data_IF_073679738260
#
_entry.id   IF_073679738260
#
_cell.length_a   1.000
_cell.length_b   1.000
_cell.length_c   1.000
_cell.angle_alpha   90.00
_cell.angle_beta   90.00
_cell.angle_gamma   90.00
#
_symmetry.space_group_name_H-M   'P 1'
#
loop_
_entity.id
_entity.type
_entity.pdbx_description
1 polymer ?
#
# COMPACT_ATOMS: atom_id res chain seq x y z
N UNK A 1 -48.17 -62.54 -25.20
CA UNK A 1 -47.18 -62.44 -23.82
C UNK A 1 -47.20 -63.55 -23.55
N UNK A 2 -45.76 -63.86 -22.86
CA UNK A 2 -45.39 -65.26 -21.96
C UNK A 2 -46.28 -64.82 -20.54
N UNK A 3 -46.56 -65.81 -20.10
CA UNK A 3 -47.07 -65.86 -18.62
C UNK A 3 -46.58 -66.85 -17.95
N UNK A 4 -46.41 -66.94 -17.41
CA UNK A 4 -45.75 -65.47 -16.09
C UNK A 4 -44.74 -65.04 -16.91
N UNK A 5 -44.33 -63.89 -16.50
CA UNK A 5 -43.09 -63.14 -17.40
C UNK A 5 -41.89 -63.19 -16.51
N UNK A 6 -41.55 -64.27 -15.45
CA UNK A 6 -40.85 -64.70 -15.13
C UNK A 6 -40.55 -66.37 -14.52
N UNK A 7 -39.53 -66.70 -15.12
CA UNK A 7 -39.86 -68.60 -14.84
C UNK A 7 -39.71 -68.60 -13.06
N UNK A 8 -41.17 -69.71 -13.18
CA UNK A 8 -40.91 -70.33 -12.23
C UNK A 8 -40.65 -71.38 -11.45
N UNK A 9 -40.23 -72.10 -10.56
CA UNK A 9 -40.98 -71.75 -9.03
C UNK A 9 -40.22 -70.58 -8.74
N UNK A 10 -38.68 -70.03 -9.44
CA UNK A 10 -37.76 -69.50 -8.91
C UNK A 10 -37.95 -67.60 -8.53
N UNK A 11 -38.87 -67.14 -9.37
CA UNK A 11 -39.65 -65.95 -9.28
C UNK A 11 -41.02 -65.76 -8.59
N UNK A 12 -41.66 -66.80 -7.68
CA UNK A 12 -42.73 -66.81 -7.44
C UNK A 12 -43.08 -65.68 -6.75
N UNK A 13 -42.13 -65.01 -6.57
CA UNK A 13 -43.00 -63.63 -5.48
C UNK A 13 -42.60 -62.34 -6.04
N UNK A 14 -42.40 -62.28 -7.93
CA UNK A 14 -42.27 -61.29 -8.50
C UNK A 14 -43.50 -61.46 -9.30
N UNK A 15 -43.99 -60.29 -9.79
CA UNK A 15 -45.34 -59.88 -10.33
C UNK A 15 -45.23 -58.31 -11.20
N UNK A 16 -45.79 -58.18 -12.17
CA UNK A 16 -45.59 -56.95 -13.22
C UNK A 16 -45.89 -57.22 -14.54
N UNK A 17 -45.62 -56.51 -15.52
CA UNK A 17 -45.63 -56.28 -16.95
C UNK A 17 -44.15 -56.40 -17.75
N UNK A 18 -44.01 -57.34 -18.09
CA UNK A 18 -42.76 -57.42 -19.28
C UNK A 18 -43.58 -57.01 -20.54
N UNK A 19 -42.82 -56.10 -21.33
CA UNK A 19 -43.27 -56.33 -22.93
C UNK A 19 -41.76 -56.12 -23.73
N UNK A 20 -41.64 -57.04 -24.56
CA UNK A 20 -40.28 -57.36 -25.51
C UNK A 20 -40.82 -56.10 -26.84
N UNK A 21 -39.67 -55.72 -27.65
CA UNK A 21 -39.52 -54.57 -28.62
C UNK A 21 -40.01 -55.95 -29.48
N UNK A 22 -40.39 -54.82 -30.96
CA UNK A 22 -41.49 -55.38 -31.61
C UNK A 22 -39.86 -56.72 -32.81
N UNK A 23 -40.75 -57.19 -34.03
CA UNK A 23 -39.69 -58.57 -34.44
C UNK A 23 -38.46 -58.11 -34.94
N UNK A 24 -37.34 -58.99 -34.48
CA UNK A 24 -36.37 -58.39 -34.19
C UNK A 24 -35.67 -57.74 -32.89
N UNK A 25 -36.03 -58.01 -31.68
CA UNK A 25 -35.82 -57.38 -30.48
C UNK A 25 -35.05 -58.76 -29.99
N UNK A 26 -33.88 -58.66 -29.47
CA UNK A 26 -33.05 -59.60 -28.93
C UNK A 26 -33.73 -60.11 -28.04
N UNK A 27 -33.95 -61.85 -27.51
CA UNK A 27 -33.86 -62.28 -26.98
C UNK A 27 -33.39 -61.90 -25.57
N UNK A 28 -33.95 -61.93 -23.76
CA UNK A 28 -33.54 -61.94 -22.93
C UNK A 28 -34.45 -61.06 -21.77
N UNK A 29 -33.26 -60.71 -20.70
CA UNK A 29 -34.02 -60.16 -19.75
C UNK A 29 -34.29 -58.04 -19.32
N UNK A 30 -33.16 -57.92 -20.55
CA UNK A 30 -33.66 -56.38 -20.82
C UNK A 30 -32.92 -55.74 -19.15
N UNK A 31 -32.22 -56.32 -18.90
CA UNK A 31 -31.45 -55.54 -17.58
C UNK A 31 -30.16 -54.70 -18.56
N UNK A 32 -29.70 -53.89 -17.11
CA UNK A 32 -28.99 -52.87 -17.60
C UNK A 32 -27.40 -53.69 -17.82
N UNK A 33 -27.07 -52.99 -19.08
CA UNK A 33 -25.93 -53.89 -20.18
C UNK A 33 -26.34 -55.35 -20.03
N UNK A 34 -27.08 -55.68 -20.29
CA UNK A 34 -27.64 -57.43 -20.32
C UNK A 34 -28.18 -57.50 -22.00
N UNK A 35 -28.34 -58.95 -22.06
CA UNK A 35 -28.80 -58.93 -23.28
C UNK A 35 -30.81 -58.99 -23.26
N UNK A 36 -31.36 -58.69 -24.32
CA UNK A 36 -32.76 -58.17 -24.27
C UNK A 36 -33.08 -56.95 -24.87
N UNK A 37 -34.60 -56.77 -25.41
CA UNK A 37 -34.72 -55.55 -25.83
C UNK A 37 -35.98 -55.39 -24.91
N UNK A 38 -36.59 -54.80 -24.16
CA UNK A 38 -37.90 -54.94 -23.32
C UNK A 38 -38.09 -53.64 -22.12
N UNK A 39 -39.21 -52.98 -22.12
CA UNK A 39 -39.91 -52.33 -21.14
C UNK A 39 -40.67 -53.44 -19.95
N UNK A 40 -39.83 -52.72 -18.58
CA UNK A 40 -40.87 -53.26 -17.52
C UNK A 40 -41.03 -52.69 -16.15
N UNK A 41 -42.44 -53.11 -15.51
CA UNK A 41 -42.17 -52.43 -13.99
C UNK A 41 -42.64 -53.71 -13.40
N UNK A 42 -41.95 -54.40 -12.48
CA UNK A 42 -41.76 -55.36 -11.79
C UNK A 42 -41.56 -54.88 -10.44
N UNK A 43 -42.64 -55.87 -9.47
CA UNK A 43 -42.96 -55.56 -7.88
C UNK A 43 -42.42 -57.05 -7.61
N UNK A 44 -41.23 -57.06 -7.00
CA UNK A 44 -40.54 -58.03 -5.97
C UNK A 44 -41.19 -58.13 -3.83
N UNK A 45 -42.19 -59.06 -4.09
CA UNK A 45 -42.73 -59.07 -2.63
C UNK A 45 -41.94 -60.19 -1.60
N UNK A 46 -41.01 -60.59 -1.92
CA UNK A 46 -39.67 -61.35 -1.03
C UNK A 46 -39.33 -60.43 -0.09
N UNK A 47 -39.98 -60.88 1.43
CA UNK A 47 -39.52 -60.32 2.88
C UNK A 47 -37.79 -59.78 2.60
N UNK A 48 -38.38 -58.73 2.93
CA UNK A 48 -36.36 -58.31 3.60
C UNK A 48 -35.74 -57.70 2.09
N UNK A 49 -36.37 -57.57 0.72
CA UNK A 49 -35.59 -57.70 -0.71
C UNK A 49 -36.57 -57.24 -1.47
N UNK A 50 -37.68 -56.44 -0.73
CA UNK A 50 -38.87 -55.49 -1.63
C UNK A 50 -38.53 -54.46 -2.92
N UNK A 51 -39.10 -54.35 -3.37
CA UNK A 51 -38.18 -53.64 -4.64
C UNK A 51 -39.76 -53.46 -5.85
N UNK A 52 -39.16 -52.09 -6.16
CA UNK A 52 -40.50 -51.77 -7.56
C UNK A 52 -39.22 -51.40 -8.88
N UNK A 53 -39.08 -52.12 -9.72
CA UNK A 53 -38.43 -51.89 -11.01
C UNK A 53 -39.09 -51.25 -11.94
N UNK A 54 -38.71 -50.33 -12.04
CA UNK A 54 -39.18 -49.49 -13.78
C UNK A 54 -37.96 -49.63 -14.67
N UNK A 55 -37.97 -49.98 -15.78
CA UNK A 55 -37.03 -50.04 -16.53
C UNK A 55 -37.64 -49.28 -18.02
N UNK A 56 -37.27 -48.55 -18.74
CA UNK A 56 -37.43 -47.84 -20.33
C UNK A 56 -36.23 -48.59 -21.13
N UNK A 57 -36.05 -48.97 -22.20
CA UNK A 57 -35.09 -49.53 -23.14
C UNK A 57 -34.37 -48.40 -23.66
N UNK A 58 -35.11 -47.13 -23.86
CA UNK A 58 -35.17 -46.00 -24.89
C UNK A 58 -35.08 -44.58 -23.93
N UNK A 59 -36.56 -44.53 -24.26
CA UNK A 59 -36.64 -43.52 -23.21
C UNK A 59 -37.64 -43.32 -22.12
N UNK A 60 -37.38 -42.66 -21.10
CA UNK A 60 -38.23 -42.89 -20.30
C UNK A 60 -38.92 -41.12 -19.80
N UNK A 61 -40.45 -40.68 -20.07
CA UNK A 61 -40.81 -39.44 -20.11
C UNK A 61 -41.37 -39.75 -18.83
N UNK A 62 -41.64 -38.59 -17.95
CA UNK A 62 -42.12 -38.60 -16.54
C UNK A 62 -42.78 -37.53 -16.70
N UNK A 63 -43.98 -36.92 -16.64
CA UNK A 63 -44.95 -36.03 -16.65
C UNK A 63 -45.93 -36.00 -15.22
N UNK A 64 -45.75 -34.73 -14.76
CA UNK A 64 -46.72 -34.66 -13.75
C UNK A 64 -47.54 -33.13 -13.78
N UNK A 65 -48.69 -33.33 -13.81
CA UNK A 65 -49.38 -31.43 -13.81
C UNK A 65 -49.51 -30.78 -12.86
N UNK A 66 -49.80 -31.55 -11.60
CA UNK A 66 -49.83 -30.75 -10.96
C UNK A 66 -48.38 -30.14 -9.65
N UNK A 67 -48.26 -31.77 -8.86
CA UNK A 67 -47.31 -31.49 -7.87
C UNK A 67 -46.42 -33.29 -7.30
N UNK A 68 -45.26 -33.25 -8.16
CA UNK A 68 -44.74 -34.50 -7.13
C UNK A 68 -43.60 -34.18 -5.96
N UNK A 69 -44.23 -35.10 -4.86
CA UNK A 69 -43.40 -35.23 -4.11
C UNK A 69 -42.79 -36.66 -3.98
N UNK A 70 -41.32 -36.53 -3.69
CA UNK A 70 -40.40 -37.45 -3.61
C UNK A 70 -39.59 -37.54 -2.17
N UNK A 71 -40.25 -38.47 -1.48
CA UNK A 71 -39.18 -38.70 -0.16
C UNK A 71 -38.60 -40.38 -0.01
N UNK A 72 -37.50 -40.22 0.08
CA UNK A 72 -36.22 -41.27 0.11
C UNK A 72 -35.64 -41.21 1.68
N UNK A 73 -35.56 -42.71 2.07
CA UNK A 73 -36.11 -42.91 3.79
C UNK A 73 -34.72 -43.31 4.00
N UNK A 74 -33.61 -43.42 3.46
CA UNK A 74 -32.16 -43.69 3.35
C UNK A 74 -31.05 -43.07 2.08
N UNK A 75 -31.04 -44.10 1.26
CA UNK A 75 -29.78 -43.12 0.39
C UNK A 75 -30.47 -42.33 -1.40
N UNK A 76 -29.95 -41.93 -1.87
CA UNK A 76 -30.92 -41.41 -3.23
C UNK A 76 -29.52 -41.48 -3.78
N UNK A 77 -29.51 -42.35 -5.33
CA UNK A 77 -28.34 -41.94 -6.09
C UNK A 77 -28.80 -41.89 -7.35
N UNK A 78 -27.98 -40.53 -7.65
CA UNK A 78 -28.57 -40.13 -9.17
C UNK A 78 -27.24 -40.74 -10.40
N UNK A 79 -26.87 -40.90 -11.51
CA UNK A 79 -25.70 -41.09 -12.30
C UNK A 79 -26.15 -40.49 -14.00
N UNK A 80 -25.74 -40.07 -14.51
CA UNK A 80 -25.98 -39.51 -15.67
C UNK A 80 -24.94 -39.34 -16.33
N UNK A 81 -24.99 -40.13 -17.60
CA UNK A 81 -23.66 -40.73 -17.98
C UNK A 81 -23.45 -39.58 -19.11
N UNK A 82 -24.14 -38.39 -19.72
CA UNK A 82 -23.74 -37.68 -20.79
C UNK A 82 -23.99 -36.46 -19.91
N UNK A 83 -25.14 -35.93 -20.48
CA UNK A 83 -25.35 -34.45 -19.68
C UNK A 83 -26.73 -34.40 -18.59
N UNK A 84 -26.73 -33.22 -17.78
CA UNK A 84 -27.70 -32.78 -17.24
C UNK A 84 -28.01 -31.43 -17.78
N UNK A 85 -29.58 -31.20 -17.86
CA UNK A 85 -30.17 -29.83 -17.50
C UNK A 85 -31.52 -29.94 -16.87
N UNK A 86 -31.39 -28.90 -16.44
CA UNK A 86 -32.16 -28.41 -15.01
C UNK A 86 -32.89 -26.97 -15.92
N UNK A 87 -34.17 -26.68 -16.27
CA UNK A 87 -35.01 -25.28 -15.59
C UNK A 87 -35.64 -25.17 -14.42
N UNK A 88 -35.56 -24.26 -13.49
CA UNK A 88 -36.47 -24.03 -12.28
C UNK A 88 -36.59 -22.34 -12.69
N UNK A 89 -38.48 -22.37 -13.25
CA UNK A 89 -38.82 -21.16 -13.20
C UNK A 89 -38.82 -20.15 -12.60
N UNK A 90 -38.95 -20.56 -11.22
CA UNK A 90 -39.25 -19.54 -9.77
C UNK A 90 -37.64 -20.57 -8.64
N UNK A 91 -38.03 -20.65 -7.39
CA UNK A 91 -37.49 -20.73 -6.97
C UNK A 91 -36.80 -22.31 -6.76
N UNK A 92 -35.34 -22.08 -5.98
CA UNK A 92 -34.63 -23.31 -5.46
C UNK A 92 -34.13 -22.66 -4.63
N UNK A 93 -34.88 -23.85 -3.48
CA UNK A 93 -33.98 -23.82 -1.93
C UNK A 93 -33.19 -25.52 -1.53
N UNK A 94 -32.74 -24.66 -1.07
CA UNK A 94 -31.02 -26.61 -0.96
C UNK A 94 -30.59 -26.39 0.48
N UNK A 95 -31.18 -27.82 1.20
CA UNK A 95 -30.30 -27.35 1.97
C UNK A 95 -29.91 -28.75 2.73
N UNK A 96 -28.24 -28.43 3.04
CA UNK A 96 -27.60 -29.83 3.41
C UNK A 96 -27.16 -29.91 4.67
N UNK A 97 -27.40 -30.60 5.64
CA UNK A 97 -27.41 -30.59 7.35
C UNK A 97 -25.88 -30.87 7.49
N UNK A 98 -25.09 -31.61 6.78
CA UNK A 98 -24.19 -32.20 6.91
C UNK A 98 -23.09 -31.50 6.25
N UNK A 99 -22.40 -32.09 5.56
CA UNK A 99 -21.22 -31.80 4.07
C UNK A 99 -21.67 -31.57 2.74
N UNK A 100 -21.54 -30.79 2.24
CA UNK A 100 -21.27 -31.01 0.73
C UNK A 100 -19.94 -30.84 0.12
N UNK A 101 -19.61 -31.86 -0.80
CA UNK A 101 -18.59 -32.24 -1.99
C UNK A 101 -18.42 -31.75 -3.48
N UNK A 102 -18.03 -30.86 -4.07
CA UNK A 102 -18.60 -30.21 -5.24
C UNK A 102 -17.19 -30.82 -5.90
N UNK A 103 -16.81 -31.42 -6.95
CA UNK A 103 -15.99 -31.97 -7.96
C UNK A 103 -16.38 -31.33 -9.57
N UNK A 104 -15.77 -30.45 -9.70
CA UNK A 104 -15.83 -29.72 -11.37
C UNK A 104 -14.45 -29.91 -11.63
N UNK A 105 -14.54 -30.66 -13.07
CA UNK A 105 -13.18 -31.36 -13.16
C UNK A 105 -13.11 -30.41 -14.34
N UNK A 106 -13.88 -29.61 -15.61
CA UNK A 106 -13.85 -28.86 -16.35
C UNK A 106 -14.11 -27.11 -15.92
N UNK A 107 -14.58 -26.42 -16.24
CA UNK A 107 -14.82 -24.46 -16.30
C UNK A 107 -15.89 -24.83 -15.56
N UNK A 108 -16.82 -23.97 -14.64
CA UNK A 108 -17.40 -22.86 -13.79
C UNK A 108 -17.78 -22.27 -14.31
N UNK A 109 -18.82 -21.48 -14.65
CA UNK A 109 -19.68 -20.41 -14.63
C UNK A 109 -20.33 -20.00 -14.04
N UNK A 110 -20.70 -18.92 -13.53
CA UNK A 110 -22.00 -18.51 -12.69
C UNK A 110 -22.14 -17.10 -12.94
N UNK A 111 -23.51 -16.28 -13.11
CA UNK A 111 -23.97 -15.29 -13.34
C UNK A 111 -25.50 -15.07 -12.60
N UNK A 112 -25.15 -13.95 -11.43
CA UNK A 112 -26.07 -13.37 -10.96
C UNK A 112 -26.56 -11.84 -11.42
N UNK A 113 -27.38 -11.70 -11.93
CA UNK A 113 -28.07 -10.21 -12.11
C UNK A 113 -28.83 -9.47 -10.93
N UNK A 114 -28.37 -10.11 -10.06
CA UNK A 114 -28.92 -9.17 -9.05
C UNK A 114 -28.22 -9.31 -7.92
N UNK A 115 -28.05 -9.71 -6.69
CA UNK A 115 -27.63 -9.52 -5.00
C UNK A 115 -26.78 -10.85 -4.98
N UNK A 116 -25.46 -11.43 -4.33
CA UNK A 116 -25.43 -12.57 -3.98
C UNK A 116 -24.86 -11.87 -2.57
N UNK A 117 -24.71 -12.95 -1.54
CA UNK A 117 -24.43 -13.10 -0.43
C UNK A 117 -23.74 -14.17 -0.06
N UNK A 118 -23.25 -14.18 0.55
CA UNK A 118 -21.32 -15.43 0.90
C UNK A 118 -21.19 -15.13 2.16
N UNK A 119 -21.76 -16.08 3.37
CA UNK A 119 -21.37 -16.32 4.62
C UNK A 119 -20.98 -17.49 4.73
N UNK A 120 -19.82 -17.38 5.90
CA UNK A 120 -18.49 -18.06 5.89
C UNK A 120 -18.69 -17.91 7.79
N UNK A 121 -19.45 -18.83 8.22
CA UNK A 121 -19.06 -18.50 10.11
C UNK A 121 -17.66 -19.31 10.54
N UNK A 122 -17.18 -19.84 9.92
CA UNK A 122 -15.21 -19.86 10.55
C UNK A 122 -14.33 -19.50 9.55
N UNK A 123 -13.61 -20.48 8.66
CA UNK A 123 -12.73 -20.20 8.17
C UNK A 123 -12.98 -20.20 6.01
N UNK A 124 -12.46 -19.55 5.48
CA UNK A 124 -12.28 -20.03 4.09
C UNK A 124 -10.35 -20.02 3.72
N UNK A 125 -10.54 -20.78 2.37
CA UNK A 125 -9.42 -20.74 2.10
C UNK A 125 -9.46 -20.92 0.38
N UNK A 126 -8.78 -20.03 -0.04
CA UNK A 126 -8.84 -19.95 -1.61
C UNK A 126 -8.14 -19.93 -2.15
N UNK A 127 -7.86 -20.61 -3.31
CA UNK A 127 -6.65 -20.66 -4.07
C UNK A 127 -6.49 -20.48 -5.41
N UNK A 128 -5.60 -19.77 -5.99
CA UNK A 128 -5.83 -20.05 -7.69
C UNK A 128 -4.20 -19.83 -8.22
N UNK A 129 -3.50 -20.89 -8.96
CA UNK A 129 -2.68 -21.09 -9.33
C UNK A 129 -2.13 -20.51 -10.56
N UNK A 130 -2.86 -19.61 -10.98
CA UNK A 130 -2.98 -19.08 -12.32
C UNK A 130 -3.02 -17.85 -11.98
N UNK A 131 -4.02 -17.00 -12.66
CA UNK A 131 -4.80 -15.51 -12.17
C UNK A 131 -5.72 -15.48 -11.53
N UNK A 132 -5.83 -14.16 -10.80
CA UNK A 132 -7.58 -13.73 -10.46
C UNK A 132 -7.73 -12.47 -11.06
N UNK A 133 -8.88 -11.94 -11.22
CA UNK A 133 -9.06 -10.63 -11.30
C UNK A 133 -10.30 -10.49 -10.79
N UNK A 134 -10.67 -9.31 -10.84
CA UNK A 134 -11.41 -8.57 -9.24
C UNK A 134 -12.07 -7.38 -10.09
N UNK A 135 -12.82 -7.53 -10.59
CA UNK A 135 -13.12 -5.81 -11.12
C UNK A 135 -14.86 -5.30 -10.47
N UNK A 136 -14.82 -4.07 -9.34
CA UNK A 136 -16.04 -3.46 -9.22
C UNK A 136 -16.01 -1.98 -9.64
N UNK A 137 -17.48 -2.10 -10.00
CA UNK A 137 -17.95 -0.75 -10.62
C UNK A 137 -17.61 0.56 -9.77
N UNK A 138 -18.39 0.24 -8.21
CA UNK A 138 -19.08 1.78 -7.49
C UNK A 138 -17.98 1.50 -6.45
N UNK A 139 -17.53 0.15 -5.66
CA UNK A 139 -17.06 0.62 -4.22
C UNK A 139 -17.02 -0.86 -3.63
N UNK A 140 -15.18 -1.11 -3.00
CA UNK A 140 -15.51 -2.29 -1.94
C UNK A 140 -14.72 -1.56 -0.58
N UNK A 141 -15.09 -2.28 0.08
CA UNK A 141 -15.18 -2.24 1.55
C UNK A 141 -14.63 -3.40 1.81
N UNK A 142 -13.12 -3.14 2.38
CA UNK A 142 -12.56 -4.16 3.52
C UNK A 142 -12.67 -4.08 4.81
N UNK A 143 -12.91 -4.72 5.87
CA UNK A 143 -12.82 -4.67 6.93
C UNK A 143 -12.38 -6.19 7.62
N UNK A 144 -10.80 -5.84 8.13
CA UNK A 144 -9.87 -7.00 9.18
C UNK A 144 -9.98 -6.61 10.65
N UNK A 145 -10.59 -7.96 11.76
CA UNK A 145 -10.95 -7.82 13.01
C UNK A 145 -9.77 -7.90 13.67
N UNK A 146 -8.25 -8.57 13.20
CA UNK A 146 -7.57 -8.54 13.81
C UNK A 146 -6.38 -8.27 12.77
N UNK A 147 -5.38 -9.01 11.84
CA UNK A 147 -4.31 -9.09 10.90
C UNK A 147 -4.60 -9.02 9.75
N UNK A 148 -4.31 -8.86 8.77
CA UNK A 148 -3.97 -8.75 7.18
C UNK A 148 -2.48 -8.89 7.09
N UNK A 149 -2.13 -10.09 6.33
CA UNK A 149 -0.99 -9.99 5.50
C UNK A 149 -0.82 -10.16 3.87
N UNK A 150 -0.13 -9.20 3.37
CA UNK A 150 0.16 -9.49 2.24
C UNK A 150 1.41 -9.47 1.50
N UNK A 151 1.72 -10.64 0.73
CA UNK A 151 3.04 -10.82 0.42
C UNK A 151 2.51 -10.94 -1.11
N UNK A 152 3.64 -9.73 -1.74
CA UNK A 152 3.83 -10.11 -2.87
C UNK A 152 5.17 -10.23 -3.75
N UNK A 153 5.31 -11.55 -4.47
CA UNK A 153 6.65 -11.95 -5.35
C UNK A 153 7.35 -11.54 -5.92
N UNK A 154 6.81 -10.32 -6.71
CA UNK A 154 7.66 -9.61 -7.65
C UNK A 154 7.27 -8.15 -7.83
N UNK A 155 5.86 -7.82 -8.19
CA UNK A 155 6.02 -6.14 -8.03
C UNK A 155 4.50 -5.93 -7.75
N UNK A 156 4.16 -4.92 -7.07
CA UNK A 156 3.01 -4.44 -6.36
C UNK A 156 2.75 -3.13 -7.01
N UNK A 157 2.16 -2.77 -7.72
CA UNK A 157 1.68 -1.48 -8.69
C UNK A 157 0.56 -0.89 -7.85
N UNK A 158 -0.11 0.52 -7.25
CA UNK A 158 -1.42 0.87 -6.87
C UNK A 158 -1.49 2.41 -7.62
N UNK A 159 -2.70 2.35 -8.76
CA UNK A 159 -2.74 3.96 -9.36
C UNK A 159 -4.03 4.39 -8.42
N UNK A 160 -3.85 5.55 -7.80
CA UNK A 160 -5.72 6.12 -7.86
C UNK A 160 -5.19 7.58 -7.88
N UNK A 161 -6.99 7.79 -8.35
CA UNK A 161 -7.01 9.06 -9.09
C UNK A 161 -6.75 10.10 -8.79
N UNK A 162 -7.65 10.31 -7.76
CA UNK A 162 -7.97 11.51 -6.43
C UNK A 162 -7.09 11.59 -5.41
N UNK A 163 -7.70 10.44 -4.18
CA UNK A 163 -6.98 10.81 -2.87
C UNK A 163 -6.74 9.77 -2.07
N UNK A 164 -5.51 9.75 -1.68
CA UNK A 164 -5.27 8.18 -0.80
C UNK A 164 -4.84 9.05 0.67
N UNK A 165 -5.30 8.04 1.28
CA UNK A 165 -5.40 8.48 3.16
C UNK A 165 -5.04 6.82 3.78
N UNK A 166 -3.73 7.53 5.12
CA UNK A 166 -3.56 6.23 5.61
C UNK A 166 -3.46 6.93 6.78
N UNK A 167 -4.15 6.15 7.82
CA UNK A 167 -4.35 6.49 9.04
C UNK A 167 -3.70 5.45 9.73
N UNK A 168 -2.52 5.79 11.12
CA UNK A 168 -1.82 4.70 11.79
C UNK A 168 -1.92 5.11 13.50
N UNK A 169 -2.51 4.36 13.78
CA UNK A 169 -2.53 4.07 15.54
C UNK A 169 -1.04 4.22 16.05
N UNK A 170 -0.31 3.11 15.98
CA UNK A 170 0.96 2.91 17.36
C UNK A 170 2.59 3.13 16.48
N UNK A 171 2.76 2.47 15.14
CA UNK A 171 3.44 2.53 14.50
C UNK A 171 3.59 1.90 13.15
N UNK A 172 4.27 3.09 11.95
CA UNK A 172 4.52 2.22 10.93
C UNK A 172 6.26 2.38 10.15
N UNK A 173 6.25 0.71 9.78
CA UNK A 173 8.06 0.84 9.81
C UNK A 173 7.90 0.67 8.06
N UNK A 174 8.75 1.48 7.02
CA UNK A 174 8.47 0.80 5.80
C UNK A 174 9.94 0.96 5.74
N UNK A 175 10.66 -0.30 5.35
CA UNK A 175 12.12 -0.46 4.79
C UNK A 175 12.24 -1.05 3.16
N UNK A 176 13.42 -0.36 3.02
CA UNK A 176 13.73 -0.55 1.39
C UNK A 176 14.67 -0.91 0.89
N UNK A 177 14.57 -1.74 -0.36
CA UNK A 177 16.25 -2.68 -0.27
C UNK A 177 17.38 -1.72 -1.06
N UNK A 178 16.57 -1.33 -2.41
CA UNK A 178 17.51 -0.58 -3.61
C UNK A 178 17.20 0.89 -3.84
N UNK A 179 15.81 1.35 -3.67
CA UNK A 179 15.24 3.06 -4.02
C UNK A 179 14.40 2.89 -3.34
N UNK A 180 14.09 4.58 -3.00
CA UNK A 180 13.14 4.85 -2.39
C UNK A 180 12.76 6.51 -2.74
N UNK A 181 12.04 6.76 -3.80
CA UNK A 181 11.54 7.93 -4.48
C UNK A 181 10.34 8.54 -4.17
N UNK A 182 10.44 9.71 -3.63
CA UNK A 182 9.38 10.56 -3.58
C UNK A 182 8.84 11.78 -4.60
N UNK A 183 7.83 11.69 -5.33
CA UNK A 183 7.62 13.19 -5.99
C UNK A 183 6.23 13.70 -5.66
N UNK A 184 6.52 15.30 -5.93
CA UNK A 184 5.63 16.07 -4.99
C UNK A 184 5.41 16.89 -5.90
N UNK A 185 3.55 17.36 -6.85
CA UNK A 185 3.58 17.99 -7.62
C UNK A 185 3.57 19.77 -7.09
N UNK A 186 2.60 19.57 -5.50
CA UNK A 186 1.96 20.65 -5.03
C UNK A 186 2.98 20.93 -4.30
N UNK A 187 2.67 20.71 -2.93
CA UNK A 187 3.01 20.78 -1.14
C UNK A 187 3.38 19.29 -0.72
N UNK A 188 4.73 19.26 0.17
CA UNK A 188 4.94 18.47 1.09
C UNK A 188 4.85 18.90 2.56
N UNK A 189 3.71 18.45 3.19
CA UNK A 189 4.36 19.15 4.75
C UNK A 189 4.79 17.94 5.59
N UNK A 190 5.56 17.60 6.50
CA UNK A 190 5.53 16.81 7.73
C UNK A 190 6.22 17.43 8.84
N UNK A 191 5.16 17.26 10.16
CA UNK A 191 4.64 17.53 11.31
C UNK A 191 5.36 16.33 12.27
N UNK A 192 6.40 16.82 12.84
CA UNK A 192 6.82 15.83 13.49
C UNK A 192 6.82 16.06 15.55
N UNK A 193 5.61 15.31 16.46
CA UNK A 193 5.78 16.00 17.80
C UNK A 193 6.91 15.68 18.53
N UNK A 194 7.43 14.97 18.35
CA UNK A 194 8.69 14.19 19.35
C UNK A 194 9.96 14.82 19.16
N UNK A 195 10.60 13.64 17.92
CA UNK A 195 11.72 13.25 17.00
C UNK A 195 11.89 13.06 16.21
N UNK A 196 12.63 13.86 14.87
CA UNK A 196 12.96 13.44 13.99
C UNK A 196 14.72 13.15 13.59
N UNK A 197 15.00 11.55 13.39
CA UNK A 197 16.01 11.29 13.05
C UNK A 197 15.80 10.96 11.66
N UNK A 198 17.78 11.82 10.45
CA UNK A 198 17.60 11.43 9.55
C UNK A 198 19.58 11.01 9.56
N UNK A 199 19.74 9.89 9.15
CA UNK A 199 21.35 9.49 9.05
C UNK A 199 21.04 8.96 7.62
N UNK A 200 22.38 10.01 7.04
CA UNK A 200 22.61 9.46 5.71
C UNK A 200 24.11 8.83 5.30
N UNK A 201 24.15 7.66 4.51
CA UNK A 201 25.71 6.68 4.42
C UNK A 201 26.80 7.69 3.61
N UNK A 202 25.91 8.03 2.43
CA UNK A 202 27.24 8.84 1.98
C UNK A 202 26.77 10.29 1.96
N UNK A 203 25.95 10.25 1.05
CA UNK A 203 25.84 12.16 0.26
C UNK A 203 24.02 12.11 0.26
N UNK A 204 24.30 13.51 1.29
CA UNK A 204 23.24 14.18 1.59
C UNK A 204 22.61 15.34 0.35
N UNK A 205 22.23 15.52 -0.51
CA UNK A 205 21.91 17.11 -1.61
C UNK A 205 20.63 17.66 -1.31
N UNK A 206 20.90 18.50 -0.55
CA UNK A 206 19.93 19.66 -0.71
C UNK A 206 19.87 21.13 -0.95
N UNK A 207 18.56 21.36 -2.35
CA UNK A 207 18.55 22.51 -3.33
C UNK A 207 17.10 23.07 -3.05
N UNK A 208 16.94 24.33 -3.28
CA UNK A 208 15.88 25.28 -2.76
C UNK A 208 15.80 26.10 -3.67
N UNK A 209 14.69 26.30 -4.71
CA UNK A 209 14.54 27.88 -5.50
C UNK A 209 14.42 28.44 -5.28
N UNK A 210 14.21 29.02 -3.70
CA UNK A 210 13.43 30.14 -3.08
C UNK A 210 14.50 30.18 -1.76
N UNK A 211 13.81 29.85 -1.01
CA UNK A 211 14.25 30.01 0.44
C UNK A 211 14.39 28.85 1.31
N UNK A 212 14.90 28.82 2.48
CA UNK A 212 15.04 27.37 2.98
C UNK A 212 14.83 28.65 4.50
N UNK A 213 14.46 28.00 5.59
CA UNK A 213 14.11 28.65 7.10
C UNK A 213 14.17 27.30 8.12
N UNK A 214 15.14 27.78 8.56
CA UNK A 214 15.57 27.14 9.96
C UNK A 214 15.75 27.83 11.28
N UNK A 215 14.44 27.74 12.10
CA UNK A 215 14.18 27.97 13.37
C UNK A 215 14.55 27.25 14.61
N UNK A 216 15.24 27.04 15.49
CA UNK A 216 15.63 26.36 16.55
C UNK A 216 15.55 26.69 17.34
N UNK A 217 14.58 26.62 18.09
CA UNK A 217 14.74 26.99 19.83
C UNK A 217 15.83 27.04 20.90
N UNK A 218 16.43 25.98 20.85
CA UNK A 218 17.59 25.62 21.72
C UNK A 218 18.77 25.66 20.78
N UNK A 219 19.16 24.45 20.87
CA UNK A 219 20.99 24.50 19.98
C UNK A 219 20.64 24.09 18.85
N UNK A 220 21.61 24.96 17.73
CA UNK A 220 22.20 23.59 16.47
C UNK A 220 23.66 23.81 16.44
N UNK A 221 23.63 22.43 16.65
CA UNK A 221 25.17 21.69 16.38
C UNK A 221 25.93 21.13 14.92
N UNK A 222 26.49 21.88 14.32
CA UNK A 222 27.23 21.21 12.79
C UNK A 222 28.58 20.90 13.42
N UNK A 223 28.81 19.57 13.54
CA UNK A 223 30.50 19.00 13.37
C UNK A 223 30.81 18.32 12.33
N UNK A 224 32.20 18.77 11.80
CA UNK A 224 32.30 18.06 10.36
C UNK A 224 34.03 18.09 10.74
N UNK A 225 33.82 16.66 10.07
CA UNK A 225 35.52 16.24 10.48
C UNK A 225 36.37 16.43 9.10
N UNK A 226 36.01 17.06 8.24
CA UNK A 226 37.43 17.25 7.29
C UNK A 226 37.20 18.81 6.56
N UNK A 227 36.33 19.47 6.15
CA UNK A 227 35.87 20.87 5.23
C UNK A 227 34.82 21.11 5.38
N UNK A 228 34.05 22.35 5.84
CA UNK A 228 32.94 22.87 6.25
C UNK A 228 33.16 24.24 4.93
N UNK A 229 32.54 24.15 3.88
CA UNK A 229 32.46 25.16 3.07
C UNK A 229 31.33 25.83 2.99
N UNK A 230 31.44 27.40 3.21
CA UNK A 230 29.62 28.11 2.78
C UNK A 230 30.27 28.89 1.49
N UNK A 231 29.33 28.85 1.04
CA UNK A 231 29.82 29.55 -0.11
C UNK A 231 28.26 30.47 -0.40
N UNK A 232 28.34 31.85 -0.37
CA UNK A 232 27.18 32.43 -0.15
C UNK A 232 27.08 33.66 -1.79
N UNK A 233 25.83 33.36 -2.47
CA UNK A 233 25.97 33.95 -3.67
C UNK A 233 25.08 35.32 -3.72
N UNK A 234 25.51 36.38 -3.07
CA UNK A 234 24.55 37.66 -3.29
C UNK A 234 24.29 38.34 -1.63
N UNK A 235 24.09 39.41 -1.56
CA UNK A 235 23.60 40.21 -0.09
C UNK A 235 22.39 39.42 0.82
N UNK A 236 22.84 39.25 1.97
CA UNK A 236 21.59 38.99 3.31
C UNK A 236 21.45 40.09 3.55
N UNK A 237 19.81 40.33 2.80
CA UNK A 237 19.01 41.36 3.00
C UNK A 237 18.44 41.21 4.02
N UNK A 238 19.20 42.43 5.32
CA UNK A 238 18.30 42.57 5.91
C UNK A 238 17.05 43.97 5.73
N UNK A 239 15.90 44.22 5.53
CA UNK A 239 15.31 44.71 5.25
C UNK A 239 15.69 46.44 5.45
N UNK A 240 15.16 46.94 4.44
CA UNK A 240 15.06 48.59 3.98
C UNK A 240 15.50 48.86 2.47
N UNK A 241 14.52 49.10 1.85
CA UNK A 241 14.56 49.35 0.49
C UNK A 241 16.09 50.31 0.07
N UNK A 242 16.24 49.85 -0.87
CA UNK A 242 17.62 50.61 -1.51
C UNK A 242 18.17 49.13 -2.36
N UNK A 243 18.53 49.12 -3.76
CA UNK A 243 18.98 48.32 -4.46
C UNK A 243 20.93 48.10 -3.77
N UNK A 244 21.55 47.68 -3.39
CA UNK A 244 22.87 47.43 -3.38
C UNK A 244 23.97 46.15 -3.68
N UNK A 245 24.79 46.86 -4.47
CA UNK A 245 25.54 45.68 -5.02
C UNK A 245 26.10 44.42 -4.84
N UNK A 246 26.71 43.04 -5.23
CA UNK A 246 26.87 41.64 -5.12
C UNK A 246 28.55 42.49 -4.50
N UNK A 247 28.13 41.47 -3.43
CA UNK A 247 29.50 41.36 -2.82
C UNK A 247 29.77 41.96 -1.11
N UNK A 248 28.54 41.24 -0.32
CA UNK A 248 29.68 41.15 1.64
C UNK A 248 28.72 39.85 2.22
N UNK A 249 29.58 38.96 2.64
CA UNK A 249 29.35 37.66 3.38
C UNK A 249 29.18 38.74 4.60
N UNK A 250 27.97 38.52 5.33
CA UNK A 250 27.44 39.08 6.52
C UNK A 250 27.42 37.96 8.12
N UNK A 251 28.27 38.30 8.27
CA UNK A 251 27.64 37.21 10.14
C UNK A 251 27.24 38.54 10.63
N UNK A 252 26.09 38.48 11.47
CA UNK A 252 25.58 39.44 11.84
C UNK A 252 25.01 38.72 13.65
N UNK A 253 25.45 39.18 14.41
CA UNK A 253 25.58 39.08 15.64
C UNK A 253 23.81 39.07 16.25
N UNK A 254 22.73 38.26 16.58
CA UNK A 254 21.18 38.57 16.88
C UNK A 254 21.24 40.00 17.78
N UNK A 255 20.87 41.23 17.03
CA UNK A 255 20.58 42.29 17.93
C UNK A 255 19.40 41.94 18.51
N UNK A 256 19.59 41.81 20.01
CA UNK A 256 17.78 41.69 21.12
C UNK A 256 16.35 41.70 20.48
N UNK A 257 15.84 40.99 20.19
CA UNK A 257 14.54 40.85 19.04
C UNK A 257 13.47 41.47 20.47
N UNK A 258 12.68 42.42 19.92
CA UNK A 258 11.20 42.37 20.47
C UNK A 258 11.28 43.50 21.70
N UNK A 259 10.54 45.03 21.63
CA UNK A 259 10.09 45.62 22.33
C UNK A 259 10.35 47.11 22.93
N UNK A 260 11.40 47.91 21.51
CA UNK A 260 11.62 49.24 21.91
C UNK A 260 12.13 49.83 21.23
N UNK A 261 11.49 50.85 20.37
CA UNK A 261 12.74 51.64 19.01
C UNK A 261 14.14 52.23 19.86
N UNK A 262 14.73 51.54 19.86
CA UNK A 262 16.44 51.53 20.03
C UNK A 262 17.09 51.04 19.71
N UNK A 263 18.08 51.32 18.36
CA UNK A 263 18.98 50.76 17.25
C UNK A 263 20.07 49.86 18.36
N UNK A 264 19.89 49.05 18.66
CA UNK A 264 21.41 48.46 19.25
C UNK A 264 22.53 48.17 18.11
N UNK A 265 23.59 48.52 18.60
CA UNK A 265 24.68 48.21 17.04
C UNK A 265 24.51 46.68 16.90
N UNK A 266 24.35 46.35 16.05
CA UNK A 266 24.62 44.82 16.25
C UNK A 266 26.35 45.03 15.01
N UNK A 267 27.03 43.86 15.97
CA UNK A 267 28.06 43.28 15.56
C UNK A 267 27.82 42.41 14.37
N UNK A 268 29.11 42.97 13.24
CA UNK A 268 29.25 42.29 12.24
C UNK A 268 30.59 42.07 11.81
N UNK A 269 30.58 40.63 10.91
CA UNK A 269 31.83 40.44 10.46
C UNK A 269 31.71 40.52 9.01
N UNK A 270 31.55 41.55 8.16
CA UNK A 270 32.05 41.51 6.62
C UNK A 270 32.86 41.37 6.28
N UNK A 271 32.36 40.01 4.72
CA UNK A 271 33.61 39.86 3.87
C UNK A 271 33.43 39.75 2.52
N UNK A 272 34.28 40.80 1.70
CA UNK A 272 34.19 40.82 0.32
C UNK A 272 35.51 39.94 -0.26
N UNK A 273 35.96 40.46 -1.22
CA UNK A 273 36.59 40.11 -2.18
C UNK A 273 37.79 41.39 -2.38
N UNK A 274 37.78 41.85 -1.49
CA UNK A 274 39.05 43.61 -1.54
C UNK A 274 39.06 43.54 -0.04
N UNK A 275 38.16 43.08 1.10
CA UNK A 275 38.79 43.41 2.61
C UNK A 275 37.63 42.72 3.51
N UNK A 276 38.31 42.39 4.72
CA UNK A 276 37.56 41.94 5.62
C UNK A 276 37.40 42.68 7.50
N UNK A 277 36.17 43.49 6.82
CA UNK A 277 35.89 44.17 8.40
C UNK A 277 35.21 43.39 9.68
N UNK A 278 35.50 43.52 10.78
CA UNK A 278 35.25 43.54 11.66
C UNK A 278 34.47 44.49 12.68
N UNK A 279 33.32 45.38 12.50
CA UNK A 279 32.35 46.23 12.68
C UNK A 279 31.78 45.79 13.96
N UNK A 280 32.00 46.91 15.07
CA UNK A 280 30.92 47.20 16.63
C UNK A 280 30.61 48.41 16.63
N UNK A 281 29.33 48.73 16.47
CA UNK A 281 29.23 50.35 16.59
C UNK A 281 29.74 51.40 15.75
N UNK A 282 30.42 51.88 15.99
CA UNK A 282 31.64 52.76 15.68
C UNK A 282 32.93 52.49 15.13
N UNK A 283 33.15 51.36 16.04
CA UNK A 283 34.39 50.67 15.69
C UNK A 283 34.59 49.98 14.44
N UNK A 284 36.01 49.93 14.44
CA UNK A 284 36.00 48.95 12.95
C UNK A 284 37.89 47.85 13.04
N UNK A 285 37.57 47.45 12.44
CA UNK A 285 38.73 46.57 12.60
C UNK A 285 38.64 45.69 10.85
N UNK A 286 39.59 46.56 9.56
CA UNK A 286 39.34 46.46 8.32
C UNK A 286 40.99 45.83 8.05
N UNK A 287 40.67 44.89 7.42
CA UNK A 287 41.93 44.28 6.27
C UNK A 287 41.82 44.34 4.83
N UNK A 288 42.53 45.30 4.07
CA UNK A 288 42.11 45.42 2.68
C UNK A 288 43.01 44.37 1.79
N UNK A 289 42.62 43.97 0.58
CA UNK A 289 44.12 43.62 -0.41
C UNK A 289 45.50 43.77 -0.26
N UNK A 290 45.28 45.30 -0.13
CA UNK A 290 46.38 45.80 -0.69
C UNK A 290 47.74 46.06 0.76
N UNK A 291 47.21 45.10 1.63
CA UNK A 291 47.85 44.79 2.95
C UNK A 291 47.96 45.69 4.32
N UNK A 292 47.07 46.67 3.43
CA UNK A 292 46.63 47.72 4.87
C UNK A 292 45.45 47.43 5.64
N UNK A 293 46.12 47.73 6.91
CA UNK A 293 45.64 47.40 8.37
C UNK A 293 44.71 48.51 8.80
N UNK A 294 43.50 48.55 8.98
CA UNK A 294 42.71 49.69 9.64
C UNK A 294 41.91 49.63 10.96
N UNK A 295 42.82 50.43 11.59
CA UNK A 295 42.12 50.07 13.49
C UNK A 295 41.08 51.54 13.51
N UNK A 296 39.83 51.73 13.36
CA UNK A 296 38.62 53.00 13.55
C UNK A 296 38.43 52.42 15.12
N UNK A 297 38.70 53.43 16.29
CA UNK A 297 37.75 53.50 17.40
C UNK A 297 38.10 54.30 18.03
N UNK A 298 37.26 54.96 19.37
CA UNK A 298 36.99 56.18 20.04
C UNK A 298 38.66 56.52 21.13
N UNK A 299 38.63 55.30 21.22
CA UNK A 299 40.30 54.82 22.11
C UNK A 299 40.93 53.41 21.70
N UNK A 300 42.03 54.00 21.50
CA UNK A 300 43.09 52.63 21.62
C UNK A 300 44.12 52.37 22.65
N UNK A 301 43.78 51.44 23.49
CA UNK A 301 44.46 51.37 24.71
C UNK A 301 45.59 49.96 24.75
N UNK A 302 46.53 50.03 24.25
CA UNK A 302 47.64 49.43 24.07
C UNK A 302 48.56 49.07 25.77
N UNK A 303 47.71 48.31 26.79
CA UNK A 303 48.39 48.31 28.18
C UNK A 303 48.73 46.53 28.26
N UNK A 304 50.37 46.67 28.34
CA UNK A 304 51.23 45.82 28.19
C UNK A 304 52.38 45.92 29.40
N UNK A 305 52.21 45.03 30.18
CA UNK A 305 53.55 45.07 31.04
C UNK A 305 55.23 44.20 30.01
N UNK A 306 55.32 44.19 29.19
CA UNK A 306 56.80 44.43 28.36
C UNK A 306 56.94 45.21 27.31
N UNK A 307 58.13 44.80 26.67
CA UNK A 307 58.43 45.96 25.82
C UNK A 307 57.70 45.91 24.57
N UNK A 308 57.49 46.77 23.93
CA UNK A 308 56.65 47.41 22.78
C UNK A 308 57.80 47.65 21.45
N UNK A 309 57.78 46.58 20.69
CA UNK A 309 58.29 46.79 19.73
C UNK A 309 57.18 47.03 18.51
N UNK A 310 57.54 48.13 18.13
CA UNK A 310 57.28 48.93 16.72
C UNK A 310 58.41 48.76 15.54
N UNK A 311 58.53 48.27 14.76
CA UNK A 311 59.36 48.27 13.68
C UNK A 311 58.71 48.33 12.41
N UNK A 312 59.52 49.77 11.50
CA UNK A 312 58.95 50.82 10.58
C UNK A 312 60.32 50.20 9.89
N UNK A 313 60.32 49.52 8.79
CA UNK A 313 61.12 50.00 8.06
C UNK A 313 61.08 51.41 6.82
N UNK A 314 59.94 51.72 7.12
CA UNK A 314 59.78 52.98 6.67
C UNK A 314 59.35 54.25 7.54
N UNK A 315 58.26 55.56 7.45
CA UNK A 315 57.93 56.79 8.20
C UNK A 315 56.90 55.89 9.16
N UNK A 316 57.28 56.50 10.39
CA UNK A 316 56.05 56.59 11.31
C UNK A 316 55.36 57.63 11.13
N UNK A 317 54.20 58.07 10.99
CA UNK A 317 53.20 59.69 11.35
C UNK A 317 52.44 59.26 12.23
N UNK A 318 52.49 59.99 13.49
CA UNK A 318 51.65 60.09 14.63
C UNK A 318 50.85 61.48 14.63
N UNK A 319 49.67 61.72 14.36
CA UNK A 319 49.61 63.07 14.82
C UNK A 319 48.22 63.13 16.11
N UNK A 320 48.32 63.97 17.02
CA UNK A 320 47.77 64.04 18.32
C UNK A 320 47.72 65.36 18.14
N UNK A 321 46.49 65.82 19.47
CA UNK A 321 46.25 67.05 19.83
C UNK A 321 47.62 67.59 20.99
N UNK A 322 47.65 66.32 21.82
CA UNK A 322 48.87 65.99 22.55
C UNK A 322 49.80 65.15 22.55
N UNK A 323 50.79 64.44 22.54
CA UNK A 323 51.43 63.36 22.60
C UNK A 323 52.22 63.48 24.11
N UNK A 324 51.80 62.89 25.18
CA UNK A 324 52.23 62.80 25.93
C UNK A 324 53.31 61.92 26.34
N UNK A 325 54.51 62.74 26.59
CA UNK A 325 56.11 61.51 26.79
C UNK A 325 55.66 61.44 28.29
N UNK A 326 56.23 60.38 28.82
CA UNK A 326 56.49 59.71 29.80
C UNK A 326 58.54 60.02 30.50
#
# INVERSE_FOLDING_TARGET
MQMPPWDLPANKTQSGIKTHSSLGGAGGDGMKNGAGDANAIRFEDKKGAEQLWLHAQKDQLTEVENDEEKWVGNDRRKTIDRDEFNTIHRDRTEIVDRNEKINVHGWRTEEVDLDETLTVHKSRDRTVDMSEKVSIGINRNKSIGMIENVTIGLLKTQSIGIAYMQNVGVAKMTNVGVAWNTNVGVTMITNVGFTMNTTVGQNKSLSVGKNETISIGDTKATTVGKLYTLTVGGSVSSGGGGASPPGAMNIVAPGASSGGSGGGSASNITMDGKSITLMVGKSSLKLEEDGTISINGHDFYTNMSGEKHVKVDGNITMKGTKILEN
#
